data_IF_377941000012
#
_entry.id   IF_377941000012
#
_cell.length_a   1.000
_cell.length_b   1.000
_cell.length_c   1.000
_cell.angle_alpha   90.00
_cell.angle_beta   90.00
_cell.angle_gamma   90.00
#
_symmetry.space_group_name_H-M   'P 1'
#
loop_
_entity.id
_entity.type
_entity.pdbx_description
1 polymer ?
#
# COMPACT_ATOMS: atom_id res chain seq x y z
N UNK A 1 66.54 -24.23 44.70
CA UNK A 1 66.28 -24.65 46.17
C UNK A 1 65.28 -23.83 47.07
N UNK A 2 64.77 -24.61 47.83
CA UNK A 2 63.59 -24.78 49.05
C UNK A 2 62.98 -23.39 48.62
N UNK A 3 61.76 -23.69 48.71
CA UNK A 3 60.55 -24.56 49.47
C UNK A 3 60.04 -23.77 50.83
N UNK A 4 58.74 -23.47 50.65
CA UNK A 4 57.68 -23.82 51.74
C UNK A 4 56.74 -23.27 51.56
N UNK A 5 55.43 -23.75 51.64
CA UNK A 5 53.99 -24.14 51.53
C UNK A 5 53.59 -23.76 52.83
N UNK A 6 52.52 -23.39 53.03
CA UNK A 6 51.77 -23.75 54.15
C UNK A 6 51.04 -22.29 54.59
N UNK A 7 50.06 -22.16 54.79
CA UNK A 7 48.64 -21.53 55.39
C UNK A 7 48.72 -20.49 56.18
N UNK A 8 48.00 -19.42 55.29
CA UNK A 8 46.46 -18.50 55.56
C UNK A 8 45.36 -19.23 54.93
N UNK A 9 44.50 -20.07 55.70
CA UNK A 9 42.96 -20.30 55.67
C UNK A 9 42.33 -18.87 55.33
N UNK A 10 41.39 -18.94 54.31
CA UNK A 10 39.92 -18.55 54.88
C UNK A 10 39.64 -17.50 55.41
N UNK A 11 39.75 -16.03 54.47
CA UNK A 11 38.51 -15.01 54.89
C UNK A 11 38.70 -14.27 53.03
N UNK A 12 38.29 -14.86 52.53
CA UNK A 12 37.83 -14.23 51.21
C UNK A 12 36.72 -14.19 50.25
N UNK A 13 35.42 -15.10 51.01
CA UNK A 13 34.21 -15.32 50.70
C UNK A 13 33.43 -15.28 51.93
N UNK A 14 32.92 -13.96 52.04
CA UNK A 14 31.57 -13.34 52.70
C UNK A 14 31.32 -11.90 52.05
N UNK A 15 30.52 -10.86 51.99
CA UNK A 15 30.74 -9.53 51.85
C UNK A 15 30.84 -9.55 49.90
N UNK A 16 29.75 -9.17 49.45
CA UNK A 16 29.00 -8.31 49.53
C UNK A 16 27.55 -9.37 48.78
N UNK A 17 26.51 -9.56 49.20
CA UNK A 17 25.11 -10.18 48.90
C UNK A 17 24.14 -9.35 49.51
N UNK A 18 24.17 -8.03 48.78
CA UNK A 18 23.03 -7.01 49.12
C UNK A 18 23.10 -5.83 47.50
N UNK A 19 22.84 -6.36 46.89
CA UNK A 19 21.78 -5.78 45.85
C UNK A 19 20.34 -6.42 45.49
N UNK A 20 19.80 -7.01 46.32
CA UNK A 20 18.08 -7.08 46.15
C UNK A 20 17.39 -5.72 46.96
N UNK A 21 16.56 -5.11 46.24
CA UNK A 21 15.61 -4.31 46.72
C UNK A 21 15.77 -3.05 45.87
N UNK A 22 15.01 -3.06 44.81
CA UNK A 22 13.89 -2.36 43.87
C UNK A 22 13.55 -3.02 43.15
N UNK A 23 12.55 -3.69 43.90
CA UNK A 23 11.00 -4.05 42.88
C UNK A 23 10.42 -2.74 42.74
N UNK A 24 11.04 -1.66 42.01
CA UNK A 24 10.42 -0.41 41.40
C UNK A 24 8.97 -0.49 40.80
N UNK A 25 7.65 -1.38 41.26
CA UNK A 25 6.42 -1.40 41.11
C UNK A 25 6.23 0.09 40.90
N UNK A 26 6.52 1.26 40.05
CA UNK A 26 6.63 2.36 39.40
C UNK A 26 5.62 1.67 38.19
N UNK A 27 4.55 1.42 38.27
CA UNK A 27 2.83 2.04 37.53
C UNK A 27 2.70 2.70 37.94
N UNK A 28 3.63 3.73 37.86
CA UNK A 28 2.93 5.34 37.81
C UNK A 28 2.15 5.55 36.87
N UNK A 29 0.72 5.17 36.87
CA UNK A 29 -0.40 5.45 36.19
C UNK A 29 -0.42 7.10 36.43
N UNK A 30 0.40 7.70 35.66
CA UNK A 30 0.32 8.73 34.76
C UNK A 30 -0.35 8.91 33.60
N UNK A 31 -2.08 8.63 33.73
CA UNK A 31 -2.67 9.06 32.94
C UNK A 31 -1.98 9.68 32.05
N UNK A 32 -2.26 9.91 30.66
CA UNK A 32 -1.69 10.32 29.73
C UNK A 32 -2.87 11.59 29.39
N UNK A 33 -2.53 12.60 29.61
CA UNK A 33 -3.39 13.93 29.23
C UNK A 33 -4.50 13.99 27.92
N UNK A 34 -3.94 13.02 27.26
CA UNK A 34 -4.81 12.79 26.07
C UNK A 34 -4.90 11.12 26.24
N UNK A 35 -6.30 10.96 25.57
CA UNK A 35 -6.78 9.93 25.05
C UNK A 35 -7.28 9.85 23.71
N UNK A 36 -6.09 9.25 23.18
CA UNK A 36 -6.56 9.35 21.30
C UNK A 36 -7.18 8.23 21.10
N UNK A 37 -8.35 8.63 20.43
CA UNK A 37 -9.57 7.33 19.73
C UNK A 37 -9.57 7.98 18.44
N UNK A 38 -9.21 7.27 17.55
CA UNK A 38 -9.13 7.77 16.26
C UNK A 38 -9.46 5.95 15.19
N UNK A 39 -11.05 6.93 15.05
CA UNK A 39 -11.61 5.61 13.90
C UNK A 39 -11.27 5.66 12.20
N UNK A 40 -11.15 4.13 11.49
CA UNK A 40 -11.13 4.23 10.01
C UNK A 40 -11.84 3.07 9.64
N UNK A 41 -12.16 3.05 8.76
CA UNK A 41 -12.95 1.81 7.59
C UNK A 41 -11.90 1.11 7.40
N UNK A 42 -11.41 1.45 6.66
CA UNK A 42 -10.39 1.37 5.52
C UNK A 42 -9.29 1.05 5.73
N UNK A 43 -7.52 0.37 5.87
CA UNK A 43 -6.05 0.76 5.38
C UNK A 43 -5.43 0.11 4.46
N UNK A 44 -6.61 -0.34 3.55
CA UNK A 44 -6.26 -0.41 1.91
C UNK A 44 -6.92 -0.08 0.53
N UNK A 45 -6.69 0.47 -0.40
CA UNK A 45 -7.42 0.78 -1.01
C UNK A 45 -6.49 0.38 -3.01
N UNK A 46 -7.03 0.59 -4.07
CA UNK A 46 -6.87 0.67 -5.15
C UNK A 46 -7.14 1.90 -5.94
N UNK A 47 -6.15 2.77 -6.63
CA UNK A 47 -5.78 3.50 -7.26
C UNK A 47 -6.03 2.91 -9.13
N UNK A 48 -7.35 3.14 -9.97
CA UNK A 48 -7.75 3.24 -11.05
C UNK A 48 -7.70 4.21 -12.06
N UNK A 49 -6.62 3.20 -13.01
CA UNK A 49 -6.59 4.32 -13.90
C UNK A 49 -6.63 3.73 -15.08
N UNK A 50 -7.41 4.72 -16.36
CA UNK A 50 -7.39 3.67 -18.05
C UNK A 50 -7.11 4.99 -19.52
N UNK A 51 -6.46 4.23 -20.07
CA UNK A 51 -5.95 4.70 -21.40
C UNK A 51 -6.34 4.31 -22.89
N UNK A 52 -6.88 5.03 -23.34
CA UNK A 52 -6.77 4.56 -25.15
C UNK A 52 -6.00 5.31 -25.94
N UNK A 53 -5.23 4.29 -26.60
CA UNK A 53 -3.93 4.71 -27.50
C UNK A 53 -3.34 5.72 -26.93
N UNK A 54 -2.47 5.44 -25.76
CA UNK A 54 -1.99 5.97 -24.88
C UNK A 54 -2.33 7.60 -23.89
N UNK A 55 -3.48 7.82 -24.67
CA UNK A 55 -4.17 8.73 -23.95
C UNK A 55 -5.14 8.53 -22.29
N UNK A 56 -4.74 9.28 -21.30
CA UNK A 56 -5.32 8.83 -20.24
C UNK A 56 -6.73 9.23 -20.50
N UNK A 57 -7.71 8.28 -19.78
CA UNK A 57 -9.25 9.13 -19.58
C UNK A 57 -9.74 8.83 -18.66
N UNK A 58 -9.43 8.08 -17.41
CA UNK A 58 -9.75 8.40 -16.27
C UNK A 58 -8.69 7.84 -15.20
N UNK A 59 -9.01 8.27 -13.93
CA UNK A 59 -7.82 8.21 -13.08
C UNK A 59 -8.99 8.81 -11.90
N UNK A 60 -8.40 7.43 -10.75
CA UNK A 60 -9.09 7.41 -9.38
C UNK A 60 -8.70 7.37 -8.24
N UNK A 61 -7.83 7.94 -8.01
CA UNK A 61 -7.17 7.93 -6.14
C UNK A 61 -7.85 7.40 -5.58
N UNK A 62 -7.12 7.19 -4.05
CA UNK A 62 -8.12 6.37 -3.05
C UNK A 62 -7.97 7.74 -1.70
N UNK A 63 -9.05 7.41 -1.42
CA UNK A 63 -9.05 8.61 -0.04
C UNK A 63 -9.35 7.86 1.19
N UNK A 64 -8.49 7.85 2.42
CA UNK A 64 -8.58 7.61 3.60
C UNK A 64 -9.48 8.07 4.78
N UNK A 65 -10.30 8.43 5.35
CA UNK A 65 -11.16 9.11 6.41
C UNK A 65 -10.52 8.97 8.07
N UNK A 66 -10.37 9.43 8.93
CA UNK A 66 -9.61 9.31 9.85
C UNK A 66 -10.77 10.13 10.99
N UNK A 67 -11.06 9.72 11.78
CA UNK A 67 -12.12 10.48 13.12
C UNK A 67 -11.69 10.29 14.02
N UNK A 68 -11.57 11.69 14.61
CA UNK A 68 -11.32 11.66 16.00
C UNK A 68 -12.24 12.37 17.14
N UNK A 69 -13.64 11.50 16.41
CA UNK A 69 -14.29 12.47 17.31
C UNK A 69 -14.37 11.83 18.74
N UNK A 70 -13.67 10.72 18.81
CA UNK A 70 -13.72 9.96 20.18
C UNK A 70 -12.85 10.14 21.30
N UNK A 71 -11.44 11.01 20.49
CA UNK A 71 -10.42 11.40 21.52
C UNK A 71 -10.98 12.50 22.79
N UNK A 72 -9.94 12.68 23.45
CA UNK A 72 -10.57 13.65 24.55
C UNK A 72 -9.31 13.57 25.50
N UNK A 73 -9.20 14.78 26.06
CA UNK A 73 -8.09 15.52 26.67
C UNK A 73 -8.60 16.06 28.20
N UNK A 74 -7.43 15.85 29.29
CA UNK A 74 -7.96 16.44 30.58
C UNK A 74 -7.92 18.21 30.20
N UNK A 75 -7.50 19.29 29.62
CA UNK A 75 -7.29 20.60 29.34
C UNK A 75 -7.83 20.74 28.30
N UNK A 76 -8.96 20.20 26.96
CA UNK A 76 -9.49 20.61 26.31
C UNK A 76 -8.33 20.27 24.73
N UNK A 77 -9.18 19.69 23.83
CA UNK A 77 -8.40 19.68 22.42
C UNK A 77 -7.89 21.09 21.48
N UNK A 78 -6.71 21.39 20.96
CA UNK A 78 -6.62 22.43 19.96
C UNK A 78 -6.54 22.24 18.60
N UNK A 79 -5.78 20.97 18.20
CA UNK A 79 -5.97 20.44 16.65
C UNK A 79 -5.34 18.76 17.15
N UNK A 80 -5.74 18.39 15.56
CA UNK A 80 -5.90 17.25 15.16
C UNK A 80 -4.80 17.36 13.79
N UNK A 81 -4.04 16.75 14.00
CA UNK A 81 -2.96 16.50 13.08
C UNK A 81 -2.48 14.97 12.11
N UNK A 82 -2.29 15.53 10.58
CA UNK A 82 -2.22 14.41 9.56
C UNK A 82 -0.72 14.72 9.08
N UNK A 83 0.27 13.47 9.28
CA UNK A 83 1.58 13.27 8.54
C UNK A 83 1.07 11.83 7.44
N UNK A 84 0.77 12.60 5.93
CA UNK A 84 0.77 11.71 5.04
C UNK A 84 1.51 10.13 5.30
N UNK A 85 3.27 11.21 4.91
CA UNK A 85 4.37 9.57 5.13
C UNK A 85 4.49 9.62 3.88
N UNK A 86 4.38 10.73 2.94
CA UNK A 86 4.65 10.76 1.28
C UNK A 86 5.68 12.04 1.11
N UNK A 87 6.05 12.72 2.14
CA UNK A 87 6.69 13.90 2.17
C UNK A 87 5.82 15.32 1.65
N UNK A 88 4.54 15.02 1.42
CA UNK A 88 3.63 16.15 1.87
C UNK A 88 3.72 16.60 3.20
N UNK A 89 3.20 17.83 3.45
CA UNK A 89 3.25 18.73 4.28
C UNK A 89 1.98 18.31 5.17
N UNK A 90 2.25 17.75 6.73
CA UNK A 90 1.57 17.96 7.69
C UNK A 90 -0.15 18.60 7.47
N UNK A 91 -1.30 17.79 7.98
CA UNK A 91 -2.41 18.42 7.10
C UNK A 91 -2.56 18.64 9.01
N UNK A 92 -3.33 19.83 9.00
CA UNK A 92 -3.90 20.37 10.41
C UNK A 92 -5.17 21.26 10.69
N UNK A 93 -6.15 20.78 11.31
CA UNK A 93 -7.67 20.69 11.52
C UNK A 93 -7.22 21.53 13.28
N UNK A 94 -8.11 22.25 13.09
CA UNK A 94 -8.56 23.05 15.04
C UNK A 94 -9.93 21.83 15.26
N UNK A 95 -9.19 21.48 16.76
CA UNK A 95 -10.60 20.46 17.04
C UNK A 95 -12.25 21.05 17.46
N UNK A 96 -11.91 22.15 17.18
CA UNK A 96 -13.01 22.68 17.49
C UNK A 96 -14.34 23.10 16.52
N UNK A 97 -13.60 22.98 14.69
CA UNK A 97 -14.10 23.08 13.60
C UNK A 97 -13.99 21.52 12.73
N UNK A 98 -13.68 20.74 13.10
CA UNK A 98 -14.47 19.59 13.00
C UNK A 98 -12.85 18.21 13.70
N UNK A 99 -13.58 17.03 13.55
CA UNK A 99 -12.81 15.54 14.34
C UNK A 99 -12.37 14.84 13.12
N UNK A 100 -12.42 15.11 11.29
CA UNK A 100 -12.31 13.99 10.85
C UNK A 100 -11.31 15.10 10.36
N UNK A 101 -10.31 13.77 9.19
CA UNK A 101 -9.72 14.38 8.23
C UNK A 101 -9.16 13.41 7.39
N UNK A 102 -9.92 13.46 6.24
CA UNK A 102 -9.61 13.13 4.87
C UNK A 102 -8.27 13.06 4.03
N UNK A 103 -7.73 12.26 3.51
CA UNK A 103 -6.34 11.71 2.77
C UNK A 103 -6.61 11.46 1.52
N UNK A 104 -6.07 11.91 0.63
CA UNK A 104 -5.85 11.06 -0.77
C UNK A 104 -4.79 10.51 -1.63
N UNK A 105 -4.64 9.73 -1.77
CA UNK A 105 -3.49 9.25 -2.66
C UNK A 105 -3.65 8.83 -3.83
N UNK A 106 -2.86 9.49 -4.56
CA UNK A 106 -2.78 8.98 -6.52
C UNK A 106 -1.67 8.30 -6.79
N UNK A 107 -0.45 8.42 -5.68
CA UNK A 107 0.74 7.34 -6.08
C UNK A 107 0.57 5.55 -5.33
N UNK A 108 0.67 4.84 -5.99
CA UNK A 108 0.69 3.46 -4.95
C UNK A 108 1.92 3.58 -4.30
N UNK A 109 1.77 2.48 -3.35
CA UNK A 109 2.67 2.84 -1.86
C UNK A 109 2.08 1.96 -0.33
N UNK A 110 2.98 1.94 0.41
CA UNK A 110 2.63 1.45 1.88
C UNK A 110 3.29 2.86 2.15
N UNK A 111 2.29 3.67 3.54
CA UNK A 111 2.21 4.85 3.78
C UNK A 111 1.77 4.67 5.22
N UNK A 112 3.15 4.88 5.83
CA UNK A 112 3.35 5.42 7.10
C UNK A 112 2.55 6.54 7.67
N UNK A 113 0.94 6.46 8.01
CA UNK A 113 0.38 8.05 8.44
C UNK A 113 0.30 8.06 9.82
N UNK A 114 1.06 9.22 10.63
CA UNK A 114 1.11 9.74 12.04
C UNK A 114 -0.02 10.65 11.73
N UNK A 115 -1.13 9.93 12.88
CA UNK A 115 -1.94 10.62 13.52
C UNK A 115 -1.75 11.29 14.78
N UNK A 116 -1.82 12.32 14.93
CA UNK A 116 -1.74 13.50 16.49
C UNK A 116 -2.90 14.38 17.23
N UNK A 117 -2.89 14.23 18.03
CA UNK A 117 -3.99 15.02 19.08
C UNK A 117 -3.12 16.33 19.62
N UNK A 118 -3.53 17.28 19.79
CA UNK A 118 -2.86 18.03 20.75
C UNK A 118 -3.54 19.15 21.81
N UNK A 119 -3.63 19.03 22.70
CA UNK A 119 -4.44 20.28 23.50
C UNK A 119 -4.02 21.39 23.76
N UNK A 120 -5.04 22.16 24.63
CA UNK A 120 -4.82 23.54 24.97
C UNK A 120 -2.99 24.09 25.55
N UNK A 121 -2.58 22.90 26.16
CA UNK A 121 -1.30 23.32 26.58
C UNK A 121 -0.10 22.43 26.27
N UNK A 122 -0.46 22.37 24.96
CA UNK A 122 0.76 21.73 24.25
C UNK A 122 1.34 20.63 24.58
N UNK A 123 0.31 19.19 25.22
CA UNK A 123 0.61 18.12 25.02
C UNK A 123 0.55 17.48 23.72
N UNK A 124 1.15 16.72 23.19
CA UNK A 124 0.52 15.93 22.03
C UNK A 124 0.57 14.12 22.30
N UNK A 125 -0.21 13.98 21.60
CA UNK A 125 -0.14 12.17 21.62
C UNK A 125 0.15 12.08 20.23
N UNK A 126 0.09 10.77 19.56
CA UNK A 126 0.06 10.13 18.53
C UNK A 126 0.19 8.67 18.10
N UNK A 127 -0.62 8.34 17.23
CA UNK A 127 -0.31 6.69 16.69
C UNK A 127 0.35 7.06 15.20
N UNK A 128 0.36 5.75 14.89
CA UNK A 128 1.13 6.03 13.52
C UNK A 128 -0.02 4.26 13.30
N UNK A 129 -0.39 4.76 11.47
CA UNK A 129 -1.21 3.76 10.61
C UNK A 129 -0.95 3.32 9.34
N UNK A 130 -0.61 1.97 9.31
CA UNK A 130 -0.07 2.05 7.62
C UNK A 130 -0.84 2.16 6.90
N UNK A 131 -1.36 2.24 5.69
CA UNK A 131 -1.82 2.27 4.74
C UNK A 131 -0.99 1.58 3.08
N UNK A 132 -2.13 0.73 2.41
CA UNK A 132 -1.75 0.32 1.14
C UNK A 132 -2.23 1.04 0.43
N UNK A 133 -2.02 1.11 -0.73
CA UNK A 133 -2.85 1.30 -2.02
C UNK A 133 -1.73 0.97 -3.46
N UNK A 134 -2.23 0.46 -3.50
CA UNK A 134 -2.29 -0.68 -4.98
C UNK A 134 -2.41 0.22 -6.45
N UNK A 135 -2.33 -0.11 -7.43
CA UNK A 135 -2.68 0.11 -8.70
C UNK A 135 -3.41 -0.49 -9.83
N UNK A 136 -4.47 -0.56 -10.66
CA UNK A 136 -5.09 -1.05 -11.54
C UNK A 136 -4.80 -0.22 -12.39
N UNK A 137 -4.69 -0.59 -13.70
CA UNK A 137 -4.76 0.23 -14.81
C UNK A 137 -4.96 -0.79 -16.05
N UNK A 138 -6.19 -0.10 -16.79
CA UNK A 138 -6.56 -0.76 -17.90
C UNK A 138 -6.21 0.32 -19.33
N UNK A 139 -5.58 -0.67 -20.13
CA UNK A 139 -4.63 0.02 -21.49
C UNK A 139 -5.56 -0.25 -22.55
N UNK A 140 -5.82 0.27 -23.75
CA UNK A 140 -6.48 -0.24 -24.64
C UNK A 140 -5.76 0.40 -25.98
N UNK A 141 -6.13 -0.78 -27.11
CA UNK A 141 -5.49 0.30 -28.17
C UNK A 141 -6.31 -0.55 -29.25
N UNK A 142 -7.29 0.02 -30.30
CA UNK A 142 -7.94 -0.95 -31.64
C UNK A 142 -7.20 -0.42 -32.73
N UNK A 143 -7.64 -1.31 -33.37
CA UNK A 143 -7.47 -1.57 -35.25
C UNK A 143 -5.44 -0.98 -35.25
N UNK A 144 -4.59 -1.27 -34.41
CA UNK A 144 -3.54 -1.19 -34.27
C UNK A 144 -2.60 -1.90 -35.73
N UNK A 145 -1.60 -0.89 -36.64
CA UNK A 145 -0.87 -1.50 -37.73
C UNK A 145 0.52 -1.80 -36.78
N UNK A 146 1.02 -1.16 -35.70
CA UNK A 146 2.23 -0.39 -35.02
C UNK A 146 1.51 -0.82 -33.53
N UNK A 147 1.74 -1.33 -33.09
CA UNK A 147 0.70 -0.80 -31.46
C UNK A 147 1.87 -0.21 -30.47
N UNK A 148 1.50 0.74 -29.79
CA UNK A 148 2.35 1.52 -29.08
C UNK A 148 2.90 0.50 -27.82
N UNK A 149 3.39 1.32 -27.28
CA UNK A 149 4.62 0.89 -26.39
C UNK A 149 3.58 1.15 -24.98
N UNK A 150 3.49 0.53 -24.02
CA UNK A 150 2.58 0.70 -22.76
C UNK A 150 3.34 0.95 -21.70
N UNK A 151 3.44 1.89 -20.87
CA UNK A 151 4.50 2.49 -19.35
C UNK A 151 3.94 2.26 -18.63
N UNK A 152 4.54 1.16 -17.55
CA UNK A 152 4.21 0.86 -16.54
C UNK A 152 5.36 1.57 -15.33
N UNK A 153 4.67 2.39 -14.53
CA UNK A 153 5.90 3.16 -13.72
C UNK A 153 5.74 2.08 -12.25
N UNK A 154 6.47 1.47 -11.49
CA UNK A 154 6.41 0.81 -10.19
C UNK A 154 7.14 2.03 -9.45
N UNK A 155 7.43 2.95 -9.27
CA UNK A 155 8.19 4.00 -8.48
C UNK A 155 6.60 4.38 -7.35
N UNK A 156 6.99 3.79 -6.00
CA UNK A 156 6.10 4.47 -5.14
C UNK A 156 6.06 5.60 -4.68
N UNK A 157 4.73 6.15 -3.61
CA UNK A 157 4.65 7.76 -3.37
C UNK A 157 5.80 8.02 -2.77
N UNK A 158 6.74 6.98 -1.85
CA UNK A 158 7.29 7.15 -1.08
C UNK A 158 8.43 5.90 -0.90
N UNK A 159 9.85 6.53 -0.69
CA UNK A 159 11.38 5.90 -0.53
C UNK A 159 11.03 4.49 -0.20
N UNK A 160 10.62 4.31 0.89
CA UNK A 160 10.54 3.08 1.83
C UNK A 160 9.48 2.24 1.28
N UNK A 161 9.08 2.36 0.21
CA UNK A 161 7.72 1.28 -0.37
C UNK A 161 8.24 0.59 -1.21
N UNK A 162 8.23 -0.50 -1.47
CA UNK A 162 8.84 -1.65 -2.94
C UNK A 162 7.28 -2.51 -3.08
N UNK A 163 6.84 -2.43 -4.77
CA UNK A 163 6.07 -3.23 -4.55
C UNK A 163 6.59 -4.23 -4.92
N UNK A 164 5.35 -5.71 -4.43
CA UNK A 164 5.47 -6.72 -4.20
C UNK A 164 5.41 -7.72 -5.82
N UNK A 165 4.53 -6.92 -6.59
CA UNK A 165 4.45 -7.85 -8.01
C UNK A 165 3.60 -6.86 -8.54
N UNK A 166 4.13 -7.19 -9.87
CA UNK A 166 3.29 -6.52 -10.70
C UNK A 166 2.35 -7.47 -11.75
N UNK A 167 1.11 -7.68 -11.98
CA UNK A 167 0.39 -8.95 -12.74
C UNK A 167 0.35 -8.08 -13.98
N UNK A 168 0.55 -8.46 -15.20
CA UNK A 168 0.24 -8.42 -16.20
C UNK A 168 -1.00 -9.41 -16.77
N UNK A 169 -2.02 -8.72 -17.25
CA UNK A 169 -2.96 -9.68 -18.59
C UNK A 169 -3.08 -8.96 -19.39
N UNK A 170 -2.47 -9.47 -20.96
CA UNK A 170 -2.73 -8.60 -22.22
C UNK A 170 -3.13 -9.29 -23.12
N UNK A 171 -4.25 -9.23 -23.67
CA UNK A 171 -5.29 -9.69 -24.47
C UNK A 171 -5.11 -8.93 -25.95
N UNK A 172 -4.02 -9.69 -26.87
CA UNK A 172 -4.23 -9.26 -28.33
C UNK A 172 -5.25 -10.32 -29.84
N UNK A 173 -6.14 -9.54 -29.79
CA UNK A 173 -7.54 -9.40 -30.82
C UNK A 173 -6.86 -9.51 -32.43
N UNK A 174 -7.36 -10.43 -33.03
CA UNK A 174 -7.22 -10.56 -34.53
C UNK A 174 -8.62 -10.56 -34.93
N UNK A 175 -8.91 -9.06 -35.35
CA UNK A 175 -10.50 -8.76 -35.38
C UNK A 175 -11.30 -9.43 -37.39
N UNK A 176 -11.85 -9.97 -37.39
CA UNK A 176 -12.60 -10.43 -38.35
C UNK A 176 -13.17 -9.36 -38.98
N UNK A 177 -12.91 -9.17 -40.44
CA UNK A 177 -13.76 -8.03 -40.78
C UNK A 177 -14.50 -9.01 -42.10
N UNK A 178 -15.73 -8.46 -41.73
CA UNK A 178 -16.82 -8.96 -42.71
C UNK A 178 -16.45 -9.31 -44.15
N UNK A 179 -16.63 -9.97 -44.90
CA UNK A 179 -16.55 -10.22 -46.43
C UNK A 179 -15.13 -9.85 -47.39
N UNK A 180 -14.41 -10.05 -46.43
CA UNK A 180 -12.85 -10.13 -46.73
C UNK A 180 -12.06 -11.17 -45.40
N UNK A 181 -11.56 -12.57 -45.89
CA UNK A 181 -10.78 -13.43 -45.53
C UNK A 181 -9.39 -12.86 -45.04
N UNK A 182 -9.92 -12.49 -43.63
CA UNK A 182 -8.40 -12.57 -43.21
C UNK A 182 -6.99 -13.35 -43.05
N UNK A 183 -6.27 -12.86 -42.52
CA UNK A 183 -4.96 -13.43 -42.37
C UNK A 183 -4.51 -14.08 -41.05
N UNK A 184 -3.83 -15.46 -40.84
CA UNK A 184 -3.17 -15.28 -39.48
C UNK A 184 -2.44 -14.11 -38.90
N UNK A 185 -2.44 -13.55 -37.95
CA UNK A 185 -0.80 -12.64 -37.40
C UNK A 185 -0.01 -13.40 -36.14
N UNK A 186 0.91 -13.28 -36.64
CA UNK A 186 2.14 -13.90 -35.62
C UNK A 186 2.27 -12.11 -34.60
N UNK A 187 2.49 -12.50 -33.31
CA UNK A 187 2.61 -11.60 -32.18
C UNK A 187 3.26 -11.78 -30.74
N UNK A 188 4.16 -10.97 -30.69
CA UNK A 188 5.55 -11.08 -29.43
C UNK A 188 5.03 -9.71 -28.55
N UNK A 189 4.85 -10.55 -27.67
CA UNK A 189 5.17 -9.75 -26.04
C UNK A 189 6.87 -9.86 -25.46
N UNK A 190 6.79 -8.43 -25.02
CA UNK A 190 8.02 -8.24 -24.43
C UNK A 190 7.31 -7.56 -23.16
N UNK A 191 8.39 -7.89 -21.90
CA UNK A 191 8.46 -6.63 -20.57
C UNK A 191 9.60 -6.39 -20.44
N UNK A 192 10.27 -5.50 -20.30
CA UNK A 192 11.58 -4.62 -19.89
C UNK A 192 11.53 -3.76 -18.48
N UNK A 193 12.53 -4.10 -18.12
CA UNK A 193 13.09 -3.21 -17.00
C UNK A 193 13.40 -1.88 -17.28
N UNK A 194 13.47 -0.52 -16.17
CA UNK A 194 14.00 0.42 -16.58
C UNK A 194 15.47 0.94 -17.50
N UNK A 195 16.33 -0.56 -17.03
CA UNK A 195 17.35 -0.43 -17.69
C UNK A 195 17.18 -1.17 -19.29
N UNK A 196 16.03 -1.32 -19.83
CA UNK A 196 15.70 -1.94 -20.68
C UNK A 196 15.76 -4.08 -20.98
N UNK A 197 16.57 -4.26 -19.99
CA UNK A 197 16.61 -6.19 -19.81
C UNK A 197 14.95 -6.59 -20.05
N UNK A 198 15.43 -7.39 -20.98
CA UNK A 198 13.96 -8.31 -20.68
C UNK A 198 13.66 -9.16 -19.44
N UNK A 199 12.17 -8.82 -18.81
CA UNK A 199 11.87 -9.92 -17.71
C UNK A 199 11.04 -10.59 -17.82
N UNK A 200 10.28 -10.74 -19.11
CA UNK A 200 9.68 -11.35 -20.16
C UNK A 200 9.09 -11.18 -21.49
N UNK A 201 8.43 -12.54 -21.77
CA UNK A 201 8.02 -12.18 -23.19
C UNK A 201 7.50 -13.83 -23.63
N UNK A 202 6.19 -13.80 -24.88
CA UNK A 202 5.74 -14.41 -25.64
C UNK A 202 5.34 -14.30 -26.64
N UNK A 203 5.16 -15.31 -27.48
CA UNK A 203 5.08 -15.53 -28.99
C UNK A 203 4.02 -16.25 -29.72
N UNK A 204 2.76 -15.32 -30.23
CA UNK A 204 1.58 -16.26 -30.74
C UNK A 204 1.39 -15.93 -31.73
N UNK A 205 0.60 -17.23 -32.93
CA UNK A 205 -0.17 -16.59 -33.92
C UNK A 205 -1.34 -16.96 -33.30
N UNK A 206 -2.02 -15.84 -34.22
CA UNK A 206 -3.56 -15.71 -33.70
C UNK A 206 -4.60 -15.75 -35.36
N UNK A 207 -5.48 -16.63 -35.22
CA UNK A 207 -5.93 -17.10 -36.43
C UNK A 207 -6.75 -15.81 -36.76
N UNK A 208 -7.66 -15.27 -37.75
CA UNK A 208 -8.75 -14.26 -38.07
C UNK A 208 -9.68 -14.71 -36.91
N UNK A 209 -10.16 -13.57 -36.59
CA UNK A 209 -11.35 -13.60 -35.53
C UNK A 209 -10.95 -13.97 -34.38
N UNK A 210 -9.91 -14.26 -33.62
CA UNK A 210 -9.58 -15.10 -32.62
C UNK A 210 -8.53 -13.97 -32.11
N UNK A 211 -8.25 -14.11 -30.67
CA UNK A 211 -7.70 -13.73 -29.34
C UNK A 211 -6.68 -14.43 -28.87
N UNK A 212 -5.40 -14.40 -28.43
CA UNK A 212 -4.47 -14.52 -27.31
C UNK A 212 -4.16 -13.42 -26.14
N UNK A 213 -3.76 -14.80 -25.09
CA UNK A 213 -3.74 -13.74 -23.90
C UNK A 213 -2.21 -14.43 -23.18
N UNK A 214 -1.66 -13.09 -23.14
CA UNK A 214 -0.63 -13.58 -22.40
C UNK A 214 -0.68 -12.58 -21.12
N UNK A 215 -0.73 -13.74 -19.80
CA UNK A 215 -0.64 -13.79 -18.24
C UNK A 215 0.73 -13.48 -17.90
N UNK A 216 1.61 -12.50 -17.27
CA UNK A 216 2.77 -12.52 -16.32
C UNK A 216 3.00 -12.09 -15.43
N UNK A 217 3.74 -12.59 -14.56
CA UNK A 217 3.92 -12.35 -12.79
C UNK A 217 5.40 -11.64 -12.68
N UNK A 218 5.59 -10.40 -12.62
CA UNK A 218 7.20 -10.22 -12.11
C UNK A 218 6.83 -9.42 -10.82
N UNK A 219 7.98 -10.56 -10.51
CA UNK A 219 7.67 -10.37 -8.52
C UNK A 219 9.18 -9.41 -8.46
N UNK A 220 8.65 -8.43 -7.35
CA UNK A 220 9.72 -7.96 -6.94
C UNK A 220 10.34 -6.53 -8.12
N UNK A 221 9.64 -6.00 -8.58
CA UNK A 221 9.69 -4.96 -9.74
C UNK A 221 11.08 -3.81 -9.25
N UNK A 222 11.87 -3.57 -9.94
CA UNK A 222 12.90 -2.58 -9.97
C UNK A 222 11.88 -1.03 -9.79
N UNK A 223 11.99 -0.03 -8.76
CA UNK A 223 11.52 0.85 -9.38
C UNK A 223 11.71 1.42 -10.62
N UNK A 224 11.04 2.26 -10.81
CA UNK A 224 11.18 2.86 -12.80
C UNK A 224 10.01 2.31 -14.05
N UNK A 225 9.98 3.19 -15.14
CA UNK A 225 9.30 2.25 -15.82
C UNK A 225 9.32 1.16 -16.82
N UNK A 226 8.29 0.71 -16.67
CA UNK A 226 9.02 -0.76 -17.33
C UNK A 226 7.88 -0.38 -18.62
N UNK A 227 8.92 -0.95 -19.82
CA UNK A 227 7.95 -0.84 -21.34
C UNK A 227 7.42 -2.44 -21.45
N UNK A 228 5.68 -2.27 -21.30
CA UNK A 228 4.97 -3.70 -22.37
C UNK A 228 4.73 -3.23 -23.42
N UNK A 229 5.48 -4.19 -24.49
CA UNK A 229 5.78 -3.98 -26.08
C UNK A 229 5.03 -5.07 -26.91
N UNK A 230 3.82 -4.72 -27.24
CA UNK A 230 3.62 -5.88 -28.21
C UNK A 230 3.95 -5.55 -29.71
N UNK A 231 4.60 -6.60 -30.47
CA UNK A 231 5.37 -6.15 -31.83
C UNK A 231 4.23 -7.48 -32.86
N UNK A 232 3.78 -6.75 -34.24
CA UNK A 232 3.24 -7.69 -35.21
C UNK A 232 4.55 -8.24 -35.95
N UNK A 233 4.99 -9.47 -35.97
CA UNK A 233 6.02 -9.99 -35.85
C UNK A 233 6.01 -10.60 -37.74
N UNK A 234 4.43 -11.39 -38.29
CA UNK A 234 4.26 -11.61 -39.07
C UNK A 234 2.80 -11.47 -38.96
N UNK A 235 2.57 -11.37 -40.67
CA UNK A 235 0.75 -10.82 -41.05
C UNK A 235 0.95 -8.91 -41.18
N UNK A 236 -0.62 -8.63 -41.91
CA UNK A 236 -0.49 -7.69 -42.20
C UNK A 236 -2.25 -7.26 -41.93
N UNK A 237 -3.02 -7.96 -41.07
CA UNK A 237 -4.39 -7.43 -40.15
C UNK A 237 -3.81 -6.39 -38.95
N UNK A 238 -4.62 -5.94 -38.31
CA UNK A 238 -4.51 -4.68 -37.65
C UNK A 238 -5.21 -5.21 -36.50
N UNK A 239 -4.62 -5.40 -35.20
CA UNK A 239 -4.85 -5.88 -34.23
C UNK A 239 -5.91 -4.94 -32.90
N UNK A 240 -6.33 -5.24 -32.03
CA UNK A 240 -6.78 -4.79 -31.10
C UNK A 240 -5.81 -5.50 -29.78
N UNK A 241 -5.59 -4.35 -28.68
CA UNK A 241 -5.18 -4.70 -27.92
C UNK A 241 -5.67 -4.08 -26.18
N UNK A 242 -5.42 -4.69 -25.45
CA UNK A 242 -6.14 -4.31 -23.94
C UNK A 242 -5.29 -5.35 -22.70
N UNK A 243 -5.07 -4.45 -22.08
CA UNK A 243 -3.65 -4.86 -21.01
C UNK A 243 -4.34 -4.68 -19.78
N UNK A 244 -4.84 -5.27 -19.14
CA UNK A 244 -4.91 -5.10 -17.25
C UNK A 244 -3.46 -5.29 -16.58
N UNK A 245 -3.24 -3.91 -15.77
CA UNK A 245 -2.22 -4.21 -15.21
C UNK A 245 -2.22 -4.00 -13.23
N UNK A 246 -2.05 -4.94 -12.77
CA UNK A 246 -1.94 -4.95 -11.30
C UNK A 246 -0.75 -4.65 -10.63
N UNK A 247 -0.26 -3.37 -9.52
CA UNK A 247 0.84 -3.40 -9.11
C UNK A 247 0.27 -3.63 -7.32
N UNK A 248 1.00 -4.29 -7.39
CA UNK A 248 0.62 -5.07 -5.60
C UNK A 248 1.75 -4.81 -4.67
N UNK A 249 1.07 -4.99 -3.19
CA UNK A 249 2.33 -4.49 -2.49
C UNK A 249 2.33 -5.76 -1.38
N UNK A 250 2.84 -5.88 -0.39
CA UNK A 250 2.82 -6.97 0.67
C UNK A 250 1.35 -6.86 1.80
N UNK A 251 0.72 -7.40 2.12
CA UNK A 251 -0.35 -6.92 3.14
C UNK A 251 0.51 -6.72 4.47
N UNK A 252 0.93 -5.43 4.75
CA UNK A 252 1.48 -5.49 5.64
C UNK A 252 0.17 -4.28 5.85
N UNK A 253 -0.78 -3.49 5.95
CA UNK A 253 -1.03 -2.57 6.62
C UNK A 253 -1.59 -2.87 7.63
N UNK A 254 -2.04 -1.79 8.73
CA UNK A 254 -2.84 -1.86 10.20
C UNK A 254 -4.34 -2.47 9.84
N UNK A 255 -4.40 -2.77 11.17
CA UNK A 255 -5.51 -3.26 10.89
C UNK A 255 -6.53 -1.94 10.77
N UNK A 256 -8.18 -2.07 10.49
CA UNK A 256 -9.04 -1.33 10.50
C UNK A 256 -9.76 -1.04 11.70
N UNK A 257 -9.90 0.27 12.12
CA UNK A 257 -10.26 0.49 13.46
C UNK A 257 -11.88 1.11 13.22
N UNK A 258 -12.81 0.71 12.67
CA UNK A 258 -13.89 1.50 12.07
C UNK A 258 -14.74 1.48 13.70
N UNK A 259 -15.61 3.05 13.67
CA UNK A 259 -16.53 2.86 14.88
C UNK A 259 -17.88 2.06 14.99
N UNK A 260 -17.74 0.86 16.00
CA UNK A 260 -18.80 0.21 16.12
C UNK A 260 -19.64 1.03 16.87
N UNK A 261 -21.12 1.19 16.42
CA UNK A 261 -22.31 1.79 17.04
C UNK A 261 -23.02 0.25 17.77
N UNK A 262 -22.60 0.16 19.16
CA UNK A 262 -23.29 -0.51 20.04
C UNK A 262 -25.02 -0.69 19.86
N UNK A 263 -25.49 -1.87 19.16
CA UNK A 263 -26.55 -1.91 19.28
C UNK A 263 -27.47 -2.37 20.39
N UNK A 264 -28.32 -0.99 20.99
CA UNK A 264 -28.95 -1.10 22.12
C UNK A 264 -30.22 -1.73 21.40
N UNK A 265 -29.80 -3.39 21.58
CA UNK A 265 -31.48 -4.30 21.06
C UNK A 265 -31.17 -6.07 22.04
N UNK A 266 -30.49 -5.82 22.63
CA UNK A 266 -30.40 -6.50 23.67
C UNK A 266 -30.18 -6.66 24.89
N UNK A 267 -31.12 -6.16 25.23
CA UNK A 267 -32.34 -6.12 26.87
C UNK A 267 -33.63 -5.72 26.91
N UNK A 268 -34.39 -6.62 26.08
CA UNK A 268 -36.03 -7.29 26.53
C UNK A 268 -36.16 -7.96 26.05
N UNK A 269 -35.79 -9.50 26.71
CA UNK A 269 -36.70 -10.76 25.90
C UNK A 269 -35.96 -11.21 27.59
N UNK A 270 -36.20 -10.55 28.85
CA UNK A 270 -36.10 -12.04 30.22
C UNK A 270 -36.88 -11.20 31.31
N UNK A 271 -38.24 -10.94 31.01
CA UNK A 271 -39.02 -11.33 32.22
C UNK A 271 -40.74 -11.12 31.41
N UNK A 272 -41.28 -12.58 31.80
CA UNK A 272 -42.38 -12.65 31.94
C UNK A 272 -42.73 -14.49 31.99
N UNK A 273 -42.63 -14.95 33.08
CA UNK A 273 -42.77 -15.98 33.70
C UNK A 273 -44.43 -15.99 34.31
#
# INVERSE_FOLDING_TARGET
MGGRAGVVLLSSLLMCSMLAGCFGDNDSDQKEPIDLVVHYDATNGTIQQSFIGGSQISFTGVTFSFDFARTTSDYGLRTFTLDPGDGRSIISIDASESASIDVEYQIHGMYAVTLAATDINDNTVNMTVVLRVEHSIEWSEANSADPDTMEINTTPGNEDSKPRQVVVESVVENPSIFGTPGSPVTVSWELADPESNRKGSNTEQIPDGQSATWDFDLNFPSHGVHDLIVTIDQGTDRVNINHIIDILYEQGESVPNPYQQENESEEENSESE
#
